data_IF_949300489163
#
_entry.id   IF_949300489163
#
_cell.length_a   1.000
_cell.length_b   1.000
_cell.length_c   1.000
_cell.angle_alpha   90.00
_cell.angle_beta   90.00
_cell.angle_gamma   90.00
#
_symmetry.space_group_name_H-M   'P 1'
#
loop_
_entity.id
_entity.type
_entity.pdbx_description
1 polymer ?
#
# COMPACT_ATOMS: atom_id res chain seq x y z
N UNK A 1 17.83 1.56 -12.00
CA UNK A 1 17.19 0.20 -11.57
C UNK A 1 16.55 -0.35 -12.40
N UNK A 2 16.70 -1.71 -13.00
CA UNK A 2 16.36 -2.71 -13.70
C UNK A 2 15.36 -3.71 -13.37
N UNK A 3 13.89 -4.30 -13.37
CA UNK A 3 13.63 -5.44 -13.19
C UNK A 3 13.20 -4.88 -11.83
N UNK A 4 13.14 -4.60 -10.70
CA UNK A 4 12.16 -4.41 -9.34
C UNK A 4 10.96 -3.47 -10.05
N UNK A 5 10.33 -3.72 -9.13
CA UNK A 5 8.45 -3.22 -9.54
C UNK A 5 8.04 -3.33 -8.12
N UNK A 6 7.62 -2.41 -7.85
CA UNK A 6 6.29 -2.37 -6.30
C UNK A 6 5.41 -1.36 -6.60
N UNK A 7 4.26 -2.04 -6.44
CA UNK A 7 3.17 -1.26 -6.19
C UNK A 7 2.30 -1.54 -5.35
N UNK A 8 1.41 -0.43 -4.95
CA UNK A 8 0.60 -0.46 -3.69
C UNK A 8 -1.02 -0.42 -4.60
N UNK A 9 -2.14 -0.83 -4.18
CA UNK A 9 -3.10 -1.01 -4.30
C UNK A 9 -3.87 -0.33 -2.42
N UNK A 10 -4.94 0.21 -2.80
CA UNK A 10 -6.10 0.81 -1.64
C UNK A 10 -7.28 0.31 -2.26
N UNK A 11 -8.42 0.02 -1.48
CA UNK A 11 -9.60 0.54 -1.80
C UNK A 11 -9.86 2.06 -1.69
N UNK A 12 -11.34 2.39 -2.18
CA UNK A 12 -11.27 3.76 -2.48
C UNK A 12 -11.38 4.83 -0.61
N UNK A 13 -12.31 3.69 0.01
CA UNK A 13 -12.26 4.26 1.34
C UNK A 13 -11.08 4.59 2.30
N UNK A 14 -9.81 4.18 1.95
CA UNK A 14 -9.00 4.51 2.72
C UNK A 14 -7.98 5.53 2.03
N UNK A 15 -8.38 5.86 0.81
CA UNK A 15 -7.17 7.00 -0.03
C UNK A 15 -7.46 7.89 1.19
N UNK A 16 -8.40 9.00 1.67
CA UNK A 16 -8.25 9.71 2.50
C UNK A 16 -7.02 9.86 3.74
N UNK A 17 -6.77 8.39 4.29
CA UNK A 17 -6.09 8.70 5.29
C UNK A 17 -4.66 7.53 5.12
N UNK A 18 -4.56 7.84 3.54
CA UNK A 18 -3.36 7.02 3.17
C UNK A 18 -2.91 8.35 1.70
N UNK A 19 -1.55 9.05 2.69
CA UNK A 19 -0.36 9.64 2.62
C UNK A 19 1.39 8.99 1.77
N UNK A 20 1.24 9.16 0.40
CA UNK A 20 2.19 8.84 -0.20
C UNK A 20 3.64 9.97 0.50
N UNK A 21 4.50 9.81 1.28
CA UNK A 21 5.11 10.73 1.34
C UNK A 21 6.81 10.47 0.82
N UNK A 22 6.97 9.53 0.22
CA UNK A 22 8.05 9.06 -0.41
C UNK A 22 8.27 7.95 -1.31
N UNK A 23 8.42 8.16 -2.52
CA UNK A 23 9.20 6.98 -3.34
C UNK A 23 11.07 6.70 -3.72
N UNK A 24 11.51 5.71 -3.34
CA UNK A 24 12.82 5.67 -3.19
C UNK A 24 13.25 4.16 -4.44
N UNK A 25 14.32 4.14 -5.00
CA UNK A 25 14.90 3.19 -5.27
C UNK A 25 16.47 3.54 -5.33
N UNK A 26 17.04 2.13 -4.13
CA UNK A 26 18.31 2.03 -3.68
C UNK A 26 19.21 1.34 -4.55
N UNK A 27 19.89 1.72 -5.70
CA UNK A 27 20.64 0.48 -6.32
C UNK A 27 21.82 -0.47 -5.52
N UNK A 28 22.30 -1.36 -5.69
CA UNK A 28 23.31 -1.99 -5.04
C UNK A 28 24.27 -2.88 -5.58
N UNK A 29 23.89 -3.11 -7.00
CA UNK A 29 24.83 -3.57 -8.36
C UNK A 29 26.02 -3.09 -8.33
N UNK A 30 26.89 -3.48 -9.05
CA UNK A 30 28.45 -2.92 -9.81
C UNK A 30 28.26 -2.00 -9.38
N UNK A 31 29.69 -1.81 -8.10
CA UNK A 31 30.13 -0.77 -7.66
C UNK A 31 29.00 -0.10 -6.34
N UNK A 32 28.08 -0.42 -6.58
CA UNK A 32 26.91 0.29 -5.94
C UNK A 32 25.98 1.23 -6.09
N UNK A 33 26.55 1.35 -7.51
CA UNK A 33 25.41 2.55 -8.76
C UNK A 33 24.76 2.04 -9.94
N UNK A 34 25.29 0.72 -10.34
CA UNK A 34 24.92 0.28 -11.45
C UNK A 34 24.64 -1.01 -11.32
N UNK A 35 23.15 -1.54 -12.34
CA UNK A 35 22.67 -2.99 -12.15
C UNK A 35 21.10 -3.04 -11.64
N UNK A 36 20.94 -5.03 -11.43
CA UNK A 36 19.69 -5.48 -11.21
C UNK A 36 19.22 -5.53 -9.94
N UNK A 37 20.12 -5.26 -8.96
CA UNK A 37 20.16 -5.36 -7.43
C UNK A 37 20.18 -4.31 -6.66
N UNK A 38 19.39 -4.58 -5.51
CA UNK A 38 19.06 -3.30 -4.49
C UNK A 38 17.29 -3.48 -4.55
N UNK A 39 17.00 -2.55 -3.62
CA UNK A 39 15.55 -2.13 -3.42
C UNK A 39 14.84 -1.02 -3.87
N UNK A 40 13.46 -0.94 -4.07
CA UNK A 40 12.48 -0.15 -4.05
C UNK A 40 11.69 0.06 -2.59
N UNK A 41 11.45 1.35 -2.26
CA UNK A 41 10.49 1.61 -1.18
C UNK A 41 9.43 2.75 -1.58
N UNK A 42 8.55 2.32 -0.64
CA UNK A 42 7.49 3.56 -0.50
C UNK A 42 6.88 3.63 1.30
N UNK A 43 7.42 4.82 1.17
CA UNK A 43 6.88 5.50 2.37
C UNK A 43 5.69 6.11 2.28
N UNK A 44 4.71 5.57 3.32
CA UNK A 44 3.60 6.15 3.53
C UNK A 44 3.48 6.33 4.24
N UNK A 45 2.10 7.70 5.26
CA UNK A 45 1.09 7.50 6.35
C UNK A 45 -0.27 6.36 5.61
N UNK A 46 -0.40 5.68 6.83
CA UNK A 46 -1.47 4.96 7.32
C UNK A 46 -2.22 5.20 8.40
N UNK A 47 -3.56 5.72 8.13
CA UNK A 47 -4.11 6.71 9.49
C UNK A 47 -3.72 6.91 10.38
N UNK A 48 -2.57 7.51 10.08
CA UNK A 48 -1.67 8.71 10.98
C UNK A 48 -0.16 7.68 11.40
N UNK A 49 -0.21 6.63 10.96
CA UNK A 49 0.81 5.92 11.26
C UNK A 49 2.52 5.71 10.01
N UNK A 50 3.19 5.81 10.11
CA UNK A 50 4.26 5.94 9.38
C UNK A 50 4.77 4.02 8.93
N UNK A 51 4.14 3.71 7.97
CA UNK A 51 4.73 2.46 7.13
C UNK A 51 5.74 2.40 6.22
N UNK A 52 6.01 1.44 6.02
CA UNK A 52 7.50 1.48 4.93
C UNK A 52 7.07 0.20 4.38
N UNK A 53 7.12 0.43 2.88
CA UNK A 53 6.95 -1.16 2.15
C UNK A 53 8.29 -1.33 1.30
N UNK A 54 9.01 -2.47 1.48
CA UNK A 54 10.28 -2.80 0.64
C UNK A 54 10.16 -3.82 0.03
N UNK A 55 10.36 -3.44 -1.88
CA UNK A 55 10.95 -4.86 -2.42
C UNK A 55 11.83 -4.88 -2.93
N UNK A 56 12.98 -5.42 -2.87
CA UNK A 56 14.72 -6.04 -2.95
C UNK A 56 14.32 -7.16 -3.76
N UNK A 57 15.72 -7.18 -4.44
CA UNK A 57 16.54 -7.99 -5.47
C UNK A 57 17.75 -8.48 -4.99
N UNK A 58 18.69 -9.00 -3.97
CA UNK A 58 19.50 -9.02 -3.39
C UNK A 58 20.67 -10.34 -3.96
N UNK A 59 21.96 -10.05 -3.76
CA UNK A 59 22.74 -10.42 -4.67
C UNK A 59 22.77 -13.10 -5.03
N UNK A 60 22.69 -12.82 -6.06
CA UNK A 60 22.66 -14.88 -6.06
C UNK A 60 23.95 -15.29 -5.50
N UNK A 61 23.59 -16.40 -5.17
CA UNK A 61 24.91 -17.36 -4.82
C UNK A 61 24.71 -17.70 -3.83
N UNK A 62 25.45 -19.16 -3.41
CA UNK A 62 25.08 -19.39 -2.02
C UNK A 62 26.49 -18.70 -1.38
N UNK A 63 27.41 -18.60 -2.17
CA UNK A 63 28.69 -17.92 -1.63
C UNK A 63 28.66 -16.35 -1.29
N UNK A 64 27.80 -15.50 -1.65
CA UNK A 64 27.73 -14.28 -1.60
C UNK A 64 26.43 -13.52 0.14
N UNK A 65 26.45 -14.28 0.67
CA UNK A 65 25.64 -14.29 2.08
C UNK A 65 25.87 -12.97 2.82
N UNK A 66 27.23 -12.70 2.99
CA UNK A 66 27.90 -11.15 3.58
C UNK A 66 27.46 -9.95 2.67
N UNK A 67 27.47 -10.24 1.56
CA UNK A 67 27.10 -9.24 0.30
C UNK A 67 25.45 -9.25 0.42
N UNK A 68 24.71 -10.03 0.77
CA UNK A 68 23.19 -9.91 1.15
C UNK A 68 22.90 -9.07 2.10
N UNK A 69 23.84 -8.81 2.90
CA UNK A 69 23.39 -8.16 4.89
C UNK A 69 24.04 -6.85 4.25
N UNK A 70 25.19 -6.70 3.81
CA UNK A 70 25.49 -5.59 3.04
C UNK A 70 24.49 -4.76 2.43
N UNK A 71 23.97 -5.34 1.51
CA UNK A 71 22.93 -5.03 0.76
C UNK A 71 21.70 -4.56 1.62
N UNK A 72 21.34 -5.34 2.65
CA UNK A 72 20.01 -5.28 3.48
C UNK A 72 20.35 -4.09 3.89
N UNK A 73 21.66 -3.79 4.87
CA UNK A 73 22.19 -2.51 5.82
C UNK A 73 21.80 -1.46 4.67
N UNK A 74 22.59 -1.68 3.71
CA UNK A 74 22.73 -0.29 2.88
C UNK A 74 21.23 0.04 2.18
N UNK A 75 20.01 -0.55 2.35
CA UNK A 75 18.70 -0.59 1.75
C UNK A 75 18.28 0.38 2.45
N UNK A 76 18.57 -0.25 4.09
CA UNK A 76 17.88 0.56 5.31
C UNK A 76 18.34 2.28 5.19
N UNK A 77 19.73 2.27 5.63
CA UNK A 77 20.46 3.26 5.31
C UNK A 77 19.89 4.79 4.31
N UNK A 78 20.18 4.00 2.82
CA UNK A 78 19.63 5.30 2.26
C UNK A 78 18.11 5.78 2.25
N UNK A 79 17.24 4.57 3.31
CA UNK A 79 15.86 5.75 3.36
C UNK A 79 16.27 6.68 4.42
N UNK A 80 17.15 7.55 4.67
CA UNK A 80 17.17 8.77 5.44
C UNK A 80 16.52 9.79 4.68
N UNK A 81 15.96 10.53 5.03
CA UNK A 81 14.57 11.55 4.85
C UNK A 81 15.69 12.93 5.10
N UNK A 82 16.55 13.58 4.71
CA UNK A 82 17.10 14.57 4.56
C UNK A 82 16.30 15.80 4.51
N UNK A 83 15.91 16.68 5.21
CA UNK A 83 15.49 17.98 4.84
C UNK A 83 13.41 17.53 4.84
N UNK A 84 12.81 16.79 4.94
CA UNK A 84 11.95 16.45 5.22
C UNK A 84 11.39 15.94 6.38
N UNK A 85 10.16 15.94 6.75
CA UNK A 85 9.23 15.54 7.82
C UNK A 85 8.71 14.54 8.22
N UNK A 86 9.83 13.89 8.27
CA UNK A 86 9.62 11.66 8.32
C UNK A 86 10.63 11.50 8.86
N UNK A 87 9.82 10.72 9.34
CA UNK A 87 11.27 9.57 11.07
C UNK A 87 11.94 8.66 10.38
N UNK A 88 13.17 8.62 10.31
CA UNK A 88 14.12 7.37 10.22
C UNK A 88 13.24 6.23 9.92
N UNK A 89 13.69 5.55 9.21
CA UNK A 89 12.74 4.17 8.75
C UNK A 89 12.94 2.92 10.00
N UNK A 90 13.54 3.10 10.56
CA UNK A 90 13.95 2.33 11.64
C UNK A 90 12.47 2.82 12.92
N UNK A 91 12.26 4.01 13.40
CA UNK A 91 11.33 4.47 13.79
C UNK A 91 9.78 4.57 13.02
N UNK A 92 9.80 3.99 12.00
CA UNK A 92 8.33 3.73 11.31
C UNK A 92 7.64 2.54 12.29
N UNK A 93 6.31 2.49 12.03
CA UNK A 93 5.17 1.96 13.18
C UNK A 93 5.03 0.53 12.52
N UNK A 94 5.40 0.41 10.91
CA UNK A 94 5.21 -0.55 10.29
C UNK A 94 6.09 -0.85 9.18
N UNK A 95 7.27 -1.60 8.90
CA UNK A 95 8.07 -2.25 8.07
C UNK A 95 7.86 -3.27 7.16
N UNK A 96 7.17 -4.04 6.05
CA UNK A 96 7.33 -5.10 5.52
C UNK A 96 8.33 -4.60 4.41
N UNK A 97 8.70 -5.91 4.32
CA UNK A 97 10.01 -5.58 3.63
C UNK A 97 9.90 -7.79 2.73
N UNK A 98 10.14 -7.01 1.64
CA UNK A 98 9.93 -8.76 0.52
C UNK A 98 10.63 -8.46 -0.53
N UNK A 99 10.81 -9.52 -1.41
CA UNK A 99 11.55 -10.01 -2.83
C UNK A 99 11.97 -11.17 -2.60
N UNK A 100 12.84 -11.66 -3.97
CA UNK A 100 14.25 -11.95 -4.34
C UNK A 100 15.16 -11.99 -3.06
N UNK A 101 15.11 -12.07 -2.27
CA UNK A 101 16.36 -12.05 -1.41
C UNK A 101 17.84 -12.51 -1.03
N UNK A 102 17.68 -13.94 -2.47
CA UNK A 102 18.38 -14.80 -2.82
C UNK A 102 19.46 -15.56 -1.34
N UNK A 103 18.95 -15.33 -0.47
CA UNK A 103 19.20 -16.41 0.79
C UNK A 103 19.12 -17.83 0.40
N UNK A 104 20.40 -18.96 0.37
CA UNK A 104 20.56 -19.85 0.16
C UNK A 104 21.01 -20.82 1.38
N UNK A 105 20.05 -22.53 1.45
CA UNK A 105 20.36 -23.30 2.42
C UNK A 105 21.95 -23.74 2.48
N UNK A 106 22.73 -23.85 3.19
CA UNK A 106 24.35 -24.27 2.94
C UNK A 106 23.92 -25.67 4.04
N UNK A 107 25.35 -26.14 3.60
CA UNK A 107 25.55 -27.72 4.47
C UNK A 107 24.96 -28.84 4.17
N UNK A 108 23.47 -28.28 3.85
CA UNK A 108 23.39 -30.17 3.09
C UNK A 108 23.63 -30.30 1.66
N UNK A 109 23.68 -31.34 1.42
CA UNK A 109 23.84 -31.73 -0.26
C UNK A 109 22.65 -31.80 -0.39
N UNK A 110 22.62 -31.89 -2.38
CA UNK A 110 21.27 -31.73 -2.73
C UNK A 110 20.34 -33.09 -2.68
N UNK A 111 20.69 -33.93 -2.80
CA UNK A 111 20.00 -35.08 -2.30
C UNK A 111 19.34 -35.28 -0.92
N UNK A 112 19.98 -34.76 0.30
CA UNK A 112 19.39 -34.37 1.41
C UNK A 112 18.02 -33.62 1.06
N UNK A 113 18.36 -32.47 0.50
CA UNK A 113 17.40 -31.50 0.26
C UNK A 113 16.20 -31.66 -0.52
N UNK A 114 16.22 -32.74 -1.55
CA UNK A 114 15.59 -32.96 -2.64
C UNK A 114 14.65 -34.40 -1.89
N UNK A 115 15.31 -34.98 -1.03
CA UNK A 115 14.45 -36.12 -0.26
C UNK A 115 13.86 -35.39 1.15
N UNK A 116 13.96 -34.12 1.71
CA UNK A 116 13.07 -33.50 2.75
C UNK A 116 12.32 -33.00 2.28
N UNK A 117 12.01 -31.99 0.62
CA UNK A 117 11.32 -31.59 -0.05
C UNK A 117 10.23 -32.54 -0.16
N UNK A 118 10.77 -33.77 -0.80
CA UNK A 118 9.58 -34.89 -1.60
C UNK A 118 8.82 -35.44 0.24
N UNK A 119 9.15 -35.45 0.95
CA UNK A 119 8.73 -35.75 2.23
C UNK A 119 8.07 -35.02 2.88
N UNK A 120 8.15 -33.72 2.38
CA UNK A 120 7.51 -32.50 3.18
C UNK A 120 8.15 -32.12 4.53
N UNK A 121 9.11 -32.63 4.43
CA UNK A 121 10.12 -32.22 5.69
C UNK A 121 10.93 -30.69 5.95
N UNK A 122 9.93 -30.18 5.62
CA UNK A 122 10.46 -28.58 5.40
C UNK A 122 11.50 -28.27 6.74
N UNK A 123 10.87 -28.29 7.45
CA UNK A 123 11.91 -28.03 9.23
C UNK A 123 13.07 -28.55 9.34
N UNK A 124 13.69 -29.26 8.73
CA UNK A 124 14.71 -29.82 8.37
C UNK A 124 15.85 -29.31 8.02
N UNK A 125 14.99 -28.43 6.89
CA UNK A 125 16.38 -27.40 6.59
C UNK A 125 15.97 -26.13 7.17
N UNK A 126 15.51 -25.87 7.72
CA UNK A 126 15.55 -24.34 8.02
C UNK A 126 16.92 -24.12 9.21
N UNK A 127 17.93 -24.89 9.97
CA UNK A 127 18.90 -24.97 10.24
C UNK A 127 19.63 -23.73 9.44
N UNK A 128 19.70 -24.79 8.23
CA UNK A 128 20.68 -24.44 7.34
C UNK A 128 20.45 -23.28 6.64
N UNK A 129 18.63 -22.68 6.37
CA UNK A 129 18.71 -21.13 6.09
C UNK A 129 19.10 -20.20 6.04
N UNK A 130 20.42 -19.96 5.12
CA UNK A 130 20.79 -18.18 5.79
C UNK A 130 20.21 -17.26 6.25
N UNK A 131 19.22 -17.17 5.61
CA UNK A 131 18.29 -16.07 6.50
C UNK A 131 17.75 -16.31 8.07
N UNK A 132 17.73 -17.60 7.96
CA UNK A 132 17.00 -18.19 9.43
C UNK A 132 18.29 -18.02 10.61
N UNK A 133 19.37 -18.32 9.88
CA UNK A 133 20.90 -18.35 10.76
C UNK A 133 21.04 -16.55 10.98
N UNK A 134 20.90 -15.85 9.61
CA UNK A 134 21.16 -14.54 9.98
C UNK A 134 20.53 -13.67 10.61
N UNK A 135 19.35 -14.54 11.24
CA UNK A 135 18.42 -13.38 12.29
C UNK A 135 18.63 -13.76 13.74
N UNK A 136 19.07 -14.93 13.49
CA UNK A 136 20.00 -15.39 14.84
C UNK A 136 20.84 -15.16 15.49
N UNK A 137 22.03 -14.32 14.57
CA UNK A 137 23.21 -13.33 14.87
C UNK A 137 23.10 -12.11 14.66
N UNK A 138 22.50 -11.88 13.70
CA UNK A 138 22.25 -10.18 13.68
C UNK A 138 20.77 -9.84 14.24
N UNK A 139 21.50 -8.53 15.09
CA UNK A 139 20.70 -7.64 15.79
C UNK A 139 19.63 -7.08 14.99
N UNK A 140 19.94 -6.09 13.97
CA UNK A 140 19.08 -5.88 13.50
C UNK A 140 17.74 -6.44 12.82
N UNK A 141 18.35 -7.51 12.17
CA UNK A 141 17.30 -8.74 11.09
C UNK A 141 16.82 -9.43 12.42
N UNK A 142 17.48 -9.84 13.77
CA UNK A 142 16.36 -10.29 14.52
C UNK A 142 15.15 -9.53 15.12
N UNK A 143 15.03 -8.17 14.70
CA UNK A 143 13.68 -7.43 15.03
C UNK A 143 12.93 -7.48 14.13
N UNK A 144 13.18 -8.45 12.54
CA UNK A 144 12.31 -8.64 11.29
C UNK A 144 11.66 -9.75 12.07
N UNK A 145 10.40 -10.07 11.87
CA UNK A 145 9.33 -11.13 12.42
C UNK A 145 9.14 -11.50 10.44
N UNK A 146 9.23 -13.47 10.70
CA UNK A 146 9.15 -13.53 9.10
C UNK A 146 8.14 -14.74 10.03
N UNK A 147 6.87 -15.48 8.98
CA UNK A 147 5.99 -16.53 8.98
C UNK A 147 7.01 -18.16 8.73
N UNK A 148 6.29 -18.83 9.25
CA UNK A 148 6.95 -20.48 9.23
C UNK A 148 6.80 -20.41 7.86
N UNK A 149 8.15 -21.59 7.12
CA UNK A 149 8.16 -21.95 5.63
C UNK A 149 7.30 -23.37 5.53
N UNK A 150 5.87 -23.04 5.67
CA UNK A 150 5.74 -24.96 5.00
C UNK A 150 4.87 -24.81 4.10
N UNK A 151 5.92 -24.26 3.10
CA UNK A 151 5.89 -24.40 1.73
C UNK A 151 7.29 -25.10 0.81
N UNK A 152 7.22 -25.53 -0.08
CA UNK A 152 8.38 -25.84 -0.60
C UNK A 152 9.64 -24.67 -0.90
N UNK A 153 10.96 -24.75 -1.40
CA UNK A 153 11.76 -24.12 -1.90
C UNK A 153 11.34 -23.56 -3.31
N UNK A 154 11.41 -22.26 -3.25
CA UNK A 154 10.31 -21.21 -4.08
C UNK A 154 11.30 -21.24 -5.72
N UNK A 155 12.85 -21.40 -5.38
CA UNK A 155 13.60 -21.87 -6.83
C UNK A 155 14.58 -22.82 -6.15
N UNK A 156 15.63 -23.23 -7.51
CA UNK A 156 15.25 -22.99 -8.78
C UNK A 156 14.51 -24.24 -9.63
N UNK A 157 13.76 -23.53 -10.51
CA UNK A 157 12.70 -24.52 -11.47
C UNK A 157 12.86 -24.52 -12.85
N UNK A 158 13.01 -25.65 -13.30
CA UNK A 158 13.30 -25.47 -14.87
C UNK A 158 11.53 -24.90 -15.49
N UNK A 159 11.80 -24.20 -16.54
CA UNK A 159 10.82 -23.20 -16.67
C UNK A 159 9.63 -23.81 -18.06
N UNK A 160 8.80 -23.69 -17.54
CA UNK A 160 7.38 -24.26 -18.05
C UNK A 160 7.52 -25.55 -17.18
N UNK A 161 8.20 -25.50 -16.37
CA UNK A 161 7.77 -26.98 -15.45
C UNK A 161 7.97 -26.81 -14.22
N UNK A 162 7.20 -27.93 -13.53
CA UNK A 162 7.04 -28.04 -11.88
C UNK A 162 8.63 -28.62 -11.36
N UNK A 163 9.93 -29.02 -11.94
CA UNK A 163 10.37 -29.75 -12.09
C UNK A 163 11.72 -28.63 -11.45
N UNK A 164 12.47 -29.22 -10.13
CA UNK A 164 13.72 -28.35 -9.80
C UNK A 164 14.80 -28.53 -10.86
N UNK A 165 15.65 -27.40 -10.58
CA UNK A 165 16.54 -27.52 -11.96
C UNK A 165 17.27 -28.96 -12.42
N UNK A 166 17.07 -29.43 -13.56
CA UNK A 166 17.70 -30.28 -14.21
C UNK A 166 18.87 -30.13 -15.07
N UNK A 167 19.25 -28.70 -15.42
CA UNK A 167 20.34 -28.37 -15.78
C UNK A 167 21.62 -28.79 -15.46
N UNK A 168 23.07 -28.99 -16.06
CA UNK A 168 24.04 -29.27 -15.62
C UNK A 168 24.69 -28.88 -14.16
N UNK A 169 24.23 -27.57 -13.98
CA UNK A 169 24.51 -26.48 -13.13
C UNK A 169 23.84 -27.22 -11.64
N UNK A 170 22.59 -28.13 -11.97
CA UNK A 170 21.78 -28.48 -10.98
C UNK A 170 21.78 -27.85 -9.43
N UNK A 171 21.41 -26.46 -9.43
CA UNK A 171 21.11 -25.34 -8.48
C UNK A 171 19.89 -26.24 -7.35
N UNK A 172 20.91 -26.02 -6.30
CA UNK A 172 20.36 -26.60 -5.25
C UNK A 172 19.00 -25.93 -4.52
N UNK A 173 17.63 -26.47 -4.25
CA UNK A 173 16.57 -25.78 -4.02
C UNK A 173 16.58 -24.98 -2.80
N UNK A 174 16.30 -23.37 -2.72
CA UNK A 174 16.34 -22.18 -1.90
C UNK A 174 14.76 -21.49 -1.51
N UNK A 175 14.70 -21.33 -0.46
CA UNK A 175 13.57 -20.06 -0.35
C UNK A 175 14.18 -18.80 -0.51
N UNK A 176 14.30 -18.55 -1.73
CA UNK A 176 15.06 -17.44 -2.24
C UNK A 176 14.05 -16.11 -2.13
N UNK A 177 12.43 -16.45 -2.09
CA UNK A 177 11.60 -15.52 -2.20
C UNK A 177 10.85 -15.20 -0.76
N UNK A 178 11.11 -13.86 -0.21
CA UNK A 178 10.70 -13.67 1.13
C UNK A 178 9.74 -12.42 1.69
N UNK A 179 8.97 -12.82 2.85
CA UNK A 179 8.57 -11.83 3.49
C UNK A 179 8.43 -11.74 4.58
N UNK A 180 9.25 -10.44 4.86
CA UNK A 180 9.27 -9.77 6.38
C UNK A 180 8.51 -8.91 6.75
N UNK A 181 8.24 -8.53 7.91
CA UNK A 181 7.74 -7.44 8.60
C UNK A 181 8.33 -6.99 10.35
N UNK A 182 8.54 -5.68 10.55
CA UNK A 182 9.04 -4.98 11.72
C UNK A 182 7.85 -4.32 12.06
N UNK A 183 7.29 -4.26 13.56
CA UNK A 183 6.78 -3.36 14.35
C UNK A 183 7.81 -2.26 14.75
N UNK A 184 7.63 -1.30 14.90
CA UNK A 184 8.45 -0.19 15.94
C UNK A 184 8.07 -1.16 17.63
N UNK A 185 9.34 -0.90 18.34
CA UNK A 185 9.67 -1.47 19.75
C UNK A 185 9.03 -0.27 20.12
N UNK A 186 7.74 -1.03 20.96
CA UNK A 186 6.81 -0.16 22.21
C UNK A 186 8.23 -0.13 23.41
N UNK A 187 8.08 0.83 23.89
CA UNK A 187 9.44 1.38 25.09
C UNK A 187 8.93 0.02 25.98
N UNK A 188 9.51 -0.58 26.23
CA UNK A 188 9.29 -1.36 27.54
C UNK A 188 8.69 -1.08 28.69
N UNK A 189 8.11 -1.21 29.60
CA UNK A 189 8.14 -0.96 30.82
C UNK A 189 9.17 -1.32 31.73
N UNK A 190 9.92 -0.73 31.83
CA UNK A 190 10.85 -0.87 32.91
C UNK A 190 10.26 -1.01 34.47
N UNK A 191 10.90 -0.96 35.88
CA UNK A 191 10.52 -1.55 37.25
C UNK A 191 9.75 -0.41 37.42
N UNK A 192 10.01 1.16 37.06
CA UNK A 192 9.36 2.56 37.47
C UNK A 192 8.52 3.24 36.56
N UNK A 193 8.50 2.04 35.58
CA UNK A 193 7.44 2.74 34.54
C UNK A 193 6.08 2.21 34.48
N UNK A 194 4.91 2.61 34.22
CA UNK A 194 3.78 1.98 34.18
C UNK A 194 3.45 1.28 33.03
N UNK A 195 3.13 0.03 32.85
CA UNK A 195 2.18 -0.95 31.61
C UNK A 195 2.02 0.56 30.77
N UNK A 196 2.29 0.31 29.44
CA UNK A 196 1.77 0.84 28.94
C UNK A 196 0.09 0.47 28.46
N UNK A 197 -0.51 0.57 27.87
CA UNK A 197 -2.04 0.31 27.22
C UNK A 197 -1.17 -0.53 26.23
N UNK A 198 -2.14 -1.96 25.57
CA UNK A 198 -2.19 -2.53 24.64
C UNK A 198 -1.55 -1.94 23.51
N UNK A 199 -0.78 -2.06 22.62
CA UNK A 199 -0.19 -1.48 21.85
C UNK A 199 -1.47 -1.24 20.78
N UNK A 200 -1.83 0.09 20.28
CA UNK A 200 -3.03 0.74 19.73
C UNK A 200 -2.58 0.16 18.00
N UNK A 201 -1.65 -0.95 17.72
CA UNK A 201 -1.30 -1.13 16.27
C UNK A 201 -0.87 -2.75 16.38
N UNK A 202 -1.25 -3.53 15.83
CA UNK A 202 -0.85 -5.04 15.61
C UNK A 202 -1.00 -5.66 14.27
N UNK A 203 -0.07 -6.38 14.00
CA UNK A 203 -0.12 -7.13 12.58
C UNK A 203 0.15 -8.64 13.24
N UNK A 204 -1.04 -9.49 12.67
CA UNK A 204 -0.66 -11.04 12.51
C UNK A 204 -0.86 -11.67 11.23
N UNK A 205 0.08 -12.96 10.79
CA UNK A 205 0.20 -13.08 9.44
C UNK A 205 -0.87 -14.45 9.92
N UNK A 206 -1.75 -14.19 8.46
CA UNK A 206 -2.81 -15.05 8.35
C UNK A 206 -2.35 -16.23 7.64
N UNK A 207 -1.59 -16.03 6.64
CA UNK A 207 -0.91 -17.20 5.80
C UNK A 207 -0.02 -16.92 5.21
N UNK A 208 1.13 -18.12 5.22
CA UNK A 208 2.54 -17.23 4.71
C UNK A 208 2.55 -18.85 3.15
N UNK A 209 2.66 -18.83 2.22
CA UNK A 209 2.76 -19.84 1.06
C UNK A 209 3.61 -19.25 -0.24
N UNK A 210 3.49 -20.47 -1.18
CA UNK A 210 3.73 -20.45 -2.65
C UNK A 210 2.89 -20.83 -3.50
N UNK A 211 2.80 -20.45 -4.48
CA UNK A 211 1.79 -21.04 -5.83
C UNK A 211 2.91 -21.85 -6.72
N UNK A 212 3.10 -23.19 -6.75
CA UNK A 212 3.73 -24.07 -7.36
C UNK A 212 3.06 -23.94 -8.74
N UNK A 213 1.49 -23.92 -9.05
CA UNK A 213 0.96 -23.91 -10.31
C UNK A 213 1.57 -23.48 -11.61
N UNK A 214 2.12 -22.20 -10.95
CA UNK A 214 2.95 -20.98 -11.94
C UNK A 214 4.32 -21.70 -12.15
N UNK A 215 4.39 -21.44 -13.60
CA UNK A 215 5.15 -22.12 -14.48
C UNK A 215 6.58 -21.45 -14.95
N UNK A 216 5.84 -20.18 -15.40
CA UNK A 216 6.80 -19.10 -16.49
C UNK A 216 8.07 -19.32 -15.78
N UNK A 217 8.30 -18.76 -15.05
CA UNK A 217 9.57 -18.32 -14.10
C UNK A 217 10.49 -20.00 -13.60
N UNK A 218 11.37 -19.43 -13.33
CA UNK A 218 12.35 -20.52 -12.91
C UNK A 218 12.37 -20.15 -11.23
N UNK A 219 11.56 -19.25 -10.63
CA UNK A 219 10.61 -19.22 -9.11
C UNK A 219 9.31 -19.13 -9.47
N UNK A 220 8.97 -19.38 -8.41
CA UNK A 220 7.62 -19.81 -7.80
C UNK A 220 6.86 -17.95 -7.13
N UNK A 221 5.59 -17.82 -7.51
CA UNK A 221 5.23 -17.02 -6.64
C UNK A 221 5.25 -17.06 -4.89
N UNK A 222 5.17 -15.98 -4.20
CA UNK A 222 5.05 -16.02 -2.95
C UNK A 222 4.41 -14.83 -2.57
N UNK A 223 3.27 -15.30 -1.30
CA UNK A 223 2.35 -14.35 -0.94
C UNK A 223 2.10 -14.82 0.96
N UNK A 224 1.80 -13.65 1.31
CA UNK A 224 1.60 -13.53 2.41
C UNK A 224 0.52 -12.41 2.92
N UNK A 225 -0.52 -12.74 3.63
CA UNK A 225 -1.46 -12.04 4.01
C UNK A 225 -1.55 -11.41 5.73
N UNK A 226 -2.05 -10.56 5.78
CA UNK A 226 -1.79 -9.87 7.41
C UNK A 226 -3.11 -9.07 7.62
N UNK A 227 -3.19 -9.77 8.78
CA UNK A 227 -4.50 -8.75 9.58
C UNK A 227 -3.59 -7.52 10.50
N UNK A 228 -4.14 -6.33 10.11
CA UNK A 228 -3.78 -5.36 11.10
C UNK A 228 -4.38 -4.17 11.60
N UNK A 229 -4.56 -4.72 13.12
CA UNK A 229 -5.28 -3.89 14.01
C UNK A 229 -4.54 -2.39 14.04
N UNK A 230 -5.22 -1.47 14.09
CA UNK A 230 -4.60 -0.27 14.59
C UNK A 230 -6.22 1.02 15.13
N UNK A 231 -6.05 1.55 16.25
CA UNK A 231 -6.53 2.74 16.56
C UNK A 231 -6.05 3.92 15.37
N UNK A 232 -6.64 4.48 15.10
CA UNK A 232 -6.45 5.55 13.83
C UNK A 232 -6.21 6.67 14.72
N UNK A 233 -4.78 7.19 14.26
CA UNK A 233 -4.49 8.78 14.91
C UNK A 233 -5.55 9.22 14.04
N UNK A 234 -5.68 9.11 12.57
CA UNK A 234 -6.66 10.26 12.00
C UNK A 234 -7.90 9.37 11.72
N UNK A 235 -9.18 9.79 12.62
CA UNK A 235 -10.36 9.04 12.74
C UNK A 235 -11.33 9.47 11.67
N UNK A 236 -10.88 10.70 10.98
CA UNK A 236 -11.59 11.47 9.85
C UNK A 236 -10.90 11.49 8.88
N UNK A 237 -11.47 12.18 7.95
CA UNK A 237 -10.62 12.56 6.47
C UNK A 237 -10.48 14.17 7.00
N UNK A 238 -9.20 14.87 6.09
CA UNK A 238 -9.29 16.11 6.17
C UNK A 238 -10.11 16.88 5.75
N UNK A 239 -10.48 16.52 4.35
CA UNK A 239 -11.91 17.07 3.64
C UNK A 239 -13.18 16.45 3.75
N UNK A 240 -14.44 16.27 3.94
CA UNK A 240 -15.30 15.94 3.79
C UNK A 240 -16.02 16.53 2.81
N UNK A 241 -16.60 15.54 1.82
CA UNK A 241 -17.18 15.69 0.50
C UNK A 241 -18.47 16.02 0.57
N UNK A 242 -19.68 16.91 0.24
CA UNK A 242 -20.95 17.02 0.46
C UNK A 242 -21.75 16.90 -0.88
N UNK A 243 -21.62 16.07 -1.82
CA UNK A 243 -22.26 16.73 -2.96
C UNK A 243 -23.75 16.54 -2.82
N UNK A 244 -24.55 17.62 -3.49
CA UNK A 244 -25.96 17.79 -2.97
C UNK A 244 -26.94 16.44 -3.86
N UNK A 245 -27.87 16.32 -3.45
CA UNK A 245 -28.58 15.03 -3.89
C UNK A 245 -29.28 15.22 -4.70
N UNK A 246 -29.24 16.42 -5.78
CA UNK A 246 -29.79 16.33 -7.04
C UNK A 246 -28.97 17.13 -7.61
N UNK A 247 -28.11 16.59 -8.55
CA UNK A 247 -27.06 16.53 -9.95
C UNK A 247 -28.69 16.34 -10.53
N UNK A 248 -28.41 17.67 -11.71
CA UNK A 248 -29.87 17.74 -13.02
C UNK A 248 -28.47 17.75 -14.16
N UNK A 249 -28.63 17.20 -15.07
CA UNK A 249 -27.76 17.13 -16.35
C UNK A 249 -27.77 18.66 -16.86
N UNK A 250 -28.85 19.51 -16.16
CA UNK A 250 -28.81 20.42 -17.00
C UNK A 250 -27.86 22.00 -16.16
N UNK A 251 -27.43 21.46 -15.43
CA UNK A 251 -26.60 22.54 -14.15
C UNK A 251 -25.41 22.09 -13.89
N UNK A 252 -24.25 22.87 -13.53
CA UNK A 252 -22.98 22.66 -12.94
C UNK A 252 -23.57 21.55 -11.54
N UNK A 253 -22.58 20.60 -11.34
CA UNK A 253 -22.68 19.91 -10.41
C UNK A 253 -22.46 20.66 -9.00
N UNK A 254 -22.99 21.22 -7.91
CA UNK A 254 -22.91 21.93 -6.59
C UNK A 254 -22.13 20.76 -5.90
N UNK A 255 -20.47 21.29 -5.75
CA UNK A 255 -19.67 20.68 -4.26
C UNK A 255 -20.31 21.10 -3.42
N UNK A 256 -20.63 20.79 -2.50
CA UNK A 256 -19.85 21.65 -0.84
C UNK A 256 -18.81 20.43 -0.31
N UNK A 257 -18.21 21.11 0.73
CA UNK A 257 -16.79 20.57 1.48
C UNK A 257 -16.42 21.64 2.94
N UNK A 258 -15.97 20.42 3.64
CA UNK A 258 -15.37 21.30 4.68
C UNK A 258 -14.08 21.04 4.76
N UNK A 259 -13.26 21.91 5.09
CA UNK A 259 -11.79 21.18 5.84
C UNK A 259 -11.63 21.27 7.15
N UNK A 260 -10.17 20.82 7.76
CA UNK A 260 -9.90 20.56 9.29
C UNK A 260 -9.30 21.76 8.87
N UNK A 261 -9.00 22.69 10.16
CA UNK A 261 -8.55 23.55 10.32
C UNK A 261 -7.04 23.94 10.03
N UNK A 262 -6.54 22.64 10.24
CA UNK A 262 -4.82 22.80 10.01
C UNK A 262 -4.41 22.30 8.38
N UNK A 263 -5.89 22.33 8.02
CA UNK A 263 -5.27 21.39 6.11
C UNK A 263 -4.66 22.68 5.42
N UNK A 264 -3.38 21.80 4.57
CA UNK A 264 -2.70 22.54 4.26
C UNK A 264 -2.54 23.03 3.13
N UNK A 265 -3.90 23.61 2.22
CA UNK A 265 -4.26 23.88 1.21
C UNK A 265 -3.45 24.84 0.32
N UNK A 266 -4.19 24.24 -1.10
CA UNK A 266 -2.92 24.87 -2.34
C UNK A 266 -3.91 25.92 -3.56
N UNK A 267 -3.50 26.54 -3.99
CA UNK A 267 -4.08 26.96 -5.38
C UNK A 267 -4.13 25.98 -6.14
N UNK A 268 -3.06 24.98 -6.17
CA UNK A 268 -3.35 23.88 -7.15
C UNK A 268 -4.07 22.38 -6.61
N UNK A 269 -4.74 22.64 -5.18
CA UNK A 269 -5.67 21.14 -5.08
C UNK A 269 -6.84 21.61 -5.88
N UNK A 270 -7.31 19.91 -6.11
CA UNK A 270 -8.50 19.73 -7.62
C UNK A 270 -9.47 18.83 -6.70
N UNK A 271 -10.92 19.68 -6.97
CA UNK A 271 -11.70 17.70 -6.79
C UNK A 271 -11.76 17.34 -8.35
N UNK A 272 -11.95 16.17 -8.32
CA UNK A 272 -12.29 15.37 -9.79
C UNK A 272 -13.35 14.50 -9.50
N UNK A 273 -14.07 14.60 -10.08
CA UNK A 273 -15.58 13.68 -10.70
C UNK A 273 -14.75 12.41 -11.33
N UNK A 274 -15.18 11.07 -10.97
CA UNK A 274 -14.24 10.03 -11.19
C UNK A 274 -15.55 8.77 -11.43
N UNK A 275 -15.47 7.94 -12.42
CA UNK A 275 -16.53 6.64 -12.14
C UNK A 275 -16.12 6.07 -10.93
N UNK A 276 -16.94 5.20 -10.38
CA UNK A 276 -16.71 3.79 -9.41
C UNK A 276 -15.78 2.94 -10.13
N UNK A 277 -14.23 2.80 -9.58
CA UNK A 277 -13.59 1.70 -10.22
C UNK A 277 -12.55 2.63 -11.06
N UNK A 278 -12.31 3.71 -10.67
CA UNK A 278 -11.08 4.41 -10.94
C UNK A 278 -9.88 3.58 -10.64
N UNK A 279 -8.70 3.88 -11.75
CA UNK A 279 -7.77 3.23 -11.58
C UNK A 279 -6.22 4.10 -11.33
N UNK A 280 -6.36 5.49 -11.50
CA UNK A 280 -5.54 6.28 -11.27
C UNK A 280 -6.48 7.72 -11.10
N UNK A 281 -5.84 8.37 -10.35
CA UNK A 281 -5.96 9.66 -9.90
C UNK A 281 -6.47 11.20 -11.37
N UNK A 282 -5.25 10.48 -12.49
CA UNK A 282 -5.70 11.43 -13.35
C UNK A 282 -7.07 10.84 -14.64
N UNK A 283 -7.36 9.92 -14.35
CA UNK A 283 -8.88 9.06 -14.57
C UNK A 283 -10.13 9.88 -14.50
N UNK A 284 -9.76 10.87 -14.21
CA UNK A 284 -11.10 11.94 -13.78
C UNK A 284 -12.01 12.11 -15.32
N UNK A 285 -13.80 12.12 -14.79
CA UNK A 285 -14.02 12.36 -16.13
C UNK A 285 -14.27 13.73 -16.54
N UNK A 286 -14.25 14.59 -15.11
CA UNK A 286 -14.03 16.02 -15.28
C UNK A 286 -13.48 16.50 -13.42
N UNK A 287 -13.23 17.66 -13.86
CA UNK A 287 -12.06 18.26 -12.48
C UNK A 287 -12.28 19.77 -12.39
N UNK A 288 -12.26 20.55 -11.14
CA UNK A 288 -12.12 21.88 -11.29
C UNK A 288 -10.67 21.68 -10.26
N UNK A 289 -9.96 23.16 -10.42
CA UNK A 289 -9.23 23.66 -9.51
C UNK A 289 -9.86 24.35 -8.41
N UNK A 290 -9.60 24.08 -6.97
CA UNK A 290 -10.23 24.77 -5.88
C UNK A 290 -10.00 25.79 -5.41
N UNK A 291 -8.73 26.36 -6.16
CA UNK A 291 -8.34 27.74 -5.39
C UNK A 291 -9.15 28.64 -6.75
N UNK A 292 -9.48 28.51 -7.91
CA UNK A 292 -10.45 28.98 -8.32
C UNK A 292 -11.52 29.22 -8.82
N UNK A 293 -12.08 28.21 -8.25
CA UNK A 293 -13.45 28.26 -7.98
C UNK A 293 -14.62 28.15 -7.06
N UNK A 294 -13.80 28.04 -5.71
CA UNK A 294 -14.06 28.17 -4.76
C UNK A 294 -15.33 29.66 -3.71
N UNK A 295 -16.30 29.19 -3.51
CA UNK A 295 -17.34 30.22 -2.89
C UNK A 295 -17.14 30.06 -1.19
N UNK A 296 -16.89 30.52 -0.41
CA UNK A 296 -17.01 30.53 0.89
C UNK A 296 -18.46 31.02 0.97
N UNK A 297 -19.16 29.90 2.15
CA UNK A 297 -21.06 30.48 2.18
C UNK A 297 -20.35 31.04 3.72
N UNK A 298 -20.02 29.96 4.82
CA UNK A 298 -19.83 29.93 6.38
C UNK A 298 -18.54 29.28 6.74
N UNK A 299 -17.76 29.69 7.75
CA UNK A 299 -16.73 29.83 8.43
C UNK A 299 -16.70 27.74 8.09
N UNK A 300 -16.00 27.23 7.20
CA UNK A 300 -15.26 26.00 7.26
C UNK A 300 -16.32 25.41 5.86
N UNK A 301 -17.16 26.37 5.69
CA UNK A 301 -18.30 25.45 4.53
C UNK A 301 -18.18 26.09 3.47
N UNK A 302 -17.38 25.17 1.96
CA UNK A 302 -16.85 25.78 0.91
C UNK A 302 -17.90 25.14 0.10
N UNK A 303 -18.17 25.54 -1.25
CA UNK A 303 -18.91 25.21 -2.39
C UNK A 303 -18.03 25.46 -3.58
N UNK A 304 -18.01 25.03 -4.49
CA UNK A 304 -17.41 24.95 -6.05
C UNK A 304 -18.51 23.50 -6.78
N UNK A 305 -18.03 24.37 -8.25
CA UNK A 305 -19.29 24.24 -9.48
C UNK A 305 -18.40 23.48 -10.43
N UNK A 306 -19.02 22.16 -10.63
CA UNK A 306 -17.58 21.41 -11.68
C UNK A 306 -18.76 21.15 -12.64
N UNK A 307 -18.21 21.48 -13.86
CA UNK A 307 -18.67 21.44 -15.43
C UNK A 307 -19.25 19.90 -15.58
N UNK A 308 -19.80 20.04 -16.14
CA UNK A 308 -20.73 17.95 -16.20
C UNK A 308 -21.25 18.55 -17.52
N UNK A 309 -21.40 19.27 -18.27
CA UNK A 309 -22.35 19.18 -19.79
C UNK A 309 -21.89 18.58 -20.28
N UNK A 310 -20.57 17.70 -20.50
CA UNK A 310 -20.69 16.51 -21.24
C UNK A 310 -20.50 15.03 -20.67
N UNK A 311 -20.86 15.17 -19.82
CA UNK A 311 -21.51 13.83 -19.19
C UNK A 311 -22.21 13.18 -19.41
N UNK A 312 -22.44 11.83 -20.05
CA UNK A 312 -23.12 11.45 -20.91
C UNK A 312 -24.55 10.73 -19.41
N UNK A 313 -25.76 11.03 -19.69
CA UNK A 313 -27.06 10.60 -18.47
C UNK A 313 -26.57 9.26 -18.65
N UNK A 314 -26.33 8.27 -17.64
CA UNK A 314 -25.80 7.04 -17.72
C UNK A 314 -26.55 6.16 -16.72
N UNK A 315 -26.89 4.98 -16.22
CA UNK A 315 -26.95 4.60 -14.79
C UNK A 315 -25.81 4.47 -13.93
N UNK A 316 -24.15 4.94 -14.53
CA UNK A 316 -23.71 4.82 -14.06
C UNK A 316 -22.76 5.41 -12.54
N UNK A 317 -22.39 4.63 -11.62
CA UNK A 317 -22.33 5.54 -10.13
C UNK A 317 -20.69 6.35 -10.26
N UNK A 318 -20.57 7.63 -9.54
CA UNK A 318 -19.40 8.72 -9.18
C UNK A 318 -18.97 8.60 -8.31
N UNK A 319 -18.02 9.36 -7.53
CA UNK A 319 -17.35 9.36 -6.92
C UNK A 319 -16.64 11.30 -7.27
N UNK A 320 -16.50 11.80 -5.88
CA UNK A 320 -15.82 13.15 -6.09
C UNK A 320 -14.75 12.32 -5.45
N UNK A 321 -13.25 12.76 -5.79
CA UNK A 321 -12.19 12.99 -4.82
C UNK A 321 -11.39 13.99 -4.82
N UNK A 322 -11.37 15.15 -3.81
CA UNK A 322 -10.39 15.68 -3.53
C UNK A 322 -8.80 15.34 -3.05
N UNK A 323 -8.20 16.09 -3.97
CA UNK A 323 -6.51 15.77 -4.15
C UNK A 323 -6.07 16.93 -3.51
N UNK A 324 -5.29 16.57 -2.66
CA UNK A 324 -4.02 17.97 -2.11
C UNK A 324 -3.13 17.60 -2.99
N UNK A 325 -2.44 19.07 -3.56
CA UNK A 325 -1.14 19.52 -4.05
C UNK A 325 -0.04 19.45 -2.56
N UNK A 326 -0.08 19.63 -1.77
CA UNK A 326 1.09 19.78 -0.87
C UNK A 326 0.98 18.67 0.12
N UNK A 327 -0.04 17.41 0.16
CA UNK A 327 0.35 15.89 0.66
C UNK A 327 0.40 15.71 -0.43
N UNK A 328 0.16 15.32 -1.64
CA UNK A 328 0.54 14.55 -2.99
C UNK A 328 -0.37 13.07 -2.46
N UNK A 329 -1.64 13.89 -1.89
CA UNK A 329 -2.62 12.34 -2.24
C UNK A 329 -4.18 13.23 -1.91
N UNK A 330 -5.07 11.95 -1.82
CA UNK A 330 -6.74 12.00 -2.21
C UNK A 330 -6.14 12.71 -0.40
N UNK A 331 -7.26 13.70 -0.25
CA UNK A 331 -7.64 13.89 1.20
C UNK A 331 -8.91 13.96 1.96
N UNK A 332 -10.13 13.56 0.68
CA UNK A 332 -11.32 13.12 0.74
C UNK A 332 -11.68 12.83 -0.41
N UNK A 333 -12.86 11.63 0.41
CA UNK A 333 -13.62 10.92 -0.91
C UNK A 333 -15.10 11.38 -0.69
N UNK A 334 -16.31 11.13 -1.87
CA UNK A 334 -17.28 11.40 -1.63
C UNK A 334 -17.94 9.87 -1.38
N UNK A 335 -19.21 9.23 -0.47
CA UNK A 335 -19.92 8.26 -0.99
C UNK A 335 -20.00 8.15 -2.82
N UNK A 336 -20.38 6.80 -3.20
CA UNK A 336 -21.13 6.75 -4.53
C UNK A 336 -22.12 7.60 -4.57
N UNK A 337 -22.45 8.02 -6.07
CA UNK A 337 -24.10 8.74 -6.18
C UNK A 337 -24.42 8.90 -7.41
N UNK A 338 -25.33 8.56 -8.41
CA UNK A 338 -25.86 8.09 -9.19
C UNK A 338 -26.22 10.06 -9.14
N UNK A 339 -26.38 10.14 -11.21
CA UNK A 339 -26.51 11.55 -11.77
C UNK A 339 -28.27 11.25 -11.49
N UNK A 340 -29.35 12.09 -11.00
CA UNK A 340 -30.82 12.05 -11.16
C UNK A 340 -31.38 12.45 -12.63
N UNK A 341 -31.73 11.52 -12.93
CA UNK A 341 -32.54 11.82 -14.03
C UNK A 341 -33.67 12.43 -14.15
N UNK A 342 -34.46 12.73 -12.89
CA UNK A 342 -35.41 13.41 -12.75
C UNK A 342 -35.68 14.76 -12.81
N UNK A 343 -36.29 15.50 -13.40
CA UNK A 343 -36.45 16.49 -13.50
C UNK A 343 -37.90 16.61 -12.30
N UNK A 344 -37.15 17.62 -10.95
CA UNK A 344 -38.30 18.16 -10.07
C UNK A 344 -38.67 19.21 -11.55
N UNK A 345 -39.81 19.38 -11.62
CA UNK A 345 -40.50 20.13 -11.81
C UNK A 345 -40.92 20.95 -10.66
N UNK A 346 -40.15 21.92 -10.67
CA UNK A 346 -40.77 23.45 -9.71
C UNK A 346 -41.22 24.06 -9.71
N UNK A 347 -42.86 23.79 -10.41
CA UNK A 347 -43.93 24.05 -10.69
C UNK A 347 -45.25 23.23 -10.36
N UNK A 348 -45.34 22.66 -9.24
CA UNK A 348 -46.67 22.44 -8.77
C UNK A 348 -47.57 23.57 -8.27
N UNK A 349 -48.45 24.16 -9.04
CA UNK A 349 -49.49 25.33 -8.86
C UNK A 349 -50.16 24.66 -7.38
N UNK A 350 -50.01 25.41 -6.22
CA UNK A 350 -51.34 25.17 -4.86
C UNK A 350 -52.36 24.74 -5.32
N UNK A 351 -52.96 23.63 -5.69
CA UNK A 351 -54.32 23.44 -6.01
C UNK A 351 -55.34 24.23 -4.87
N UNK A 352 -55.90 25.14 -5.73
CA UNK A 352 -57.34 25.48 -4.75
C UNK A 352 -58.01 24.66 -4.30
N UNK A 353 -58.19 25.21 -3.25
CA UNK A 353 -59.37 24.20 -2.35
C UNK A 353 -60.91 24.53 -3.40
N UNK A 354 -61.22 23.60 -3.05
CA UNK A 354 -62.99 23.61 -3.30
C UNK A 354 -63.36 24.23 -2.94
N UNK A 355 -64.72 25.45 -3.14
CA UNK A 355 -65.40 26.39 -2.68
C UNK A 355 -66.54 25.57 -2.30
N UNK A 356 -67.11 25.00 -0.93
CA UNK A 356 -68.30 24.58 -0.72
C UNK A 356 -69.50 25.07 -0.84
N UNK A 357 -70.35 24.59 -1.46
CA UNK A 357 -71.95 25.04 -1.70
C UNK A 357 -72.81 24.79 -0.40
N UNK A 358 -73.22 25.72 0.51
CA UNK A 358 -74.20 25.79 1.05
C UNK A 358 -75.42 24.75 0.63
N UNK A 359 -75.73 24.28 1.42
CA UNK A 359 -77.76 24.34 1.42
C UNK A 359 -78.34 25.65 2.13
#
# INVERSE_FOLDING_TARGET
MQGILLLVFAKYQHLPYLQILSTKSTPTGLFGYWGNKGGVNICLKLYGYYVSIINCHLPPHISNNYQRLEHFDRILEMQNFQGQDIPNILDHDLIIWFGDMNFRIEDFGLHFVRESIKNRCYSDLWEKDQLSIAKKHDPLLREFQEGRLFFPPTYKFDRNSSNYDTSEKKRKPAWTDRILWRLKRQPQAGPHTPRLPAPDFSLSQRSYGSYMTYTISDHKPVAGTFDLELKPLLSAPLIVLMPEDLWTLENDLMVSYSSTSDFPRSPWDWIGLYKVGLRDIHDYVSYIWVGDNQVSFSDNLNQVYIDISNIPATEEEFLLCYYSNNLHSVAGISRPFQPSSQRRCLWEPVSARPAVPCP
#
